data_IF_535593581942
#
_entry.id   IF_535593581942
#
_cell.length_a   1.000
_cell.length_b   1.000
_cell.length_c   1.000
_cell.angle_alpha   90.00
_cell.angle_beta   90.00
_cell.angle_gamma   90.00
#
_symmetry.space_group_name_H-M   'P 1'
#
loop_
_entity.id
_entity.type
_entity.pdbx_description
1 polymer ?
#
# COMPACT_ATOMS: atom_id res chain seq x y z
N UNK A 1 19.44 -13.59 -21.04
CA UNK A 1 17.77 -13.40 -21.24
C UNK A 1 17.29 -13.96 -20.01
N UNK A 2 16.87 -13.19 -18.89
CA UNK A 2 15.84 -14.17 -17.40
C UNK A 2 14.83 -15.11 -18.09
N UNK A 3 14.50 -16.26 -18.22
CA UNK A 3 12.99 -16.96 -18.37
C UNK A 3 11.94 -16.39 -18.06
N UNK A 4 10.78 -15.75 -18.20
CA UNK A 4 9.76 -15.25 -17.88
C UNK A 4 9.28 -16.55 -17.52
N UNK A 5 8.72 -16.20 -16.11
CA UNK A 5 7.49 -16.93 -15.92
C UNK A 5 5.91 -16.52 -15.20
N UNK A 6 5.46 -17.82 -15.82
CA UNK A 6 3.70 -16.92 -15.52
C UNK A 6 3.20 -18.05 -14.61
N UNK A 7 2.78 -16.61 -13.74
CA UNK A 7 2.11 -17.21 -12.28
C UNK A 7 0.50 -16.48 -12.27
N UNK A 8 -0.35 -17.33 -12.08
CA UNK A 8 -1.85 -16.74 -11.52
C UNK A 8 -1.69 -16.11 -10.69
N UNK A 9 -2.69 -15.10 -10.81
CA UNK A 9 -2.84 -13.85 -9.77
C UNK A 9 -3.48 -13.74 -8.29
N UNK A 10 -4.21 -14.64 -8.29
CA UNK A 10 -5.05 -15.12 -6.70
C UNK A 10 -4.19 -15.61 -6.27
N UNK A 11 -3.31 -17.06 -6.57
CA UNK A 11 -2.32 -17.79 -6.20
C UNK A 11 -1.30 -16.24 -5.83
N UNK A 12 -0.80 -15.81 -6.68
CA UNK A 12 0.51 -14.45 -6.03
C UNK A 12 0.09 -13.38 -4.87
N UNK A 13 -1.40 -13.23 -5.06
CA UNK A 13 -2.41 -12.62 -4.12
C UNK A 13 -2.50 -13.41 -2.68
N UNK A 14 -2.70 -13.85 -2.70
CA UNK A 14 -2.72 -14.98 -1.66
C UNK A 14 -1.32 -15.36 -1.09
N UNK A 15 -0.26 -15.39 -1.88
CA UNK A 15 1.08 -16.01 -1.38
C UNK A 15 1.47 -14.88 -0.10
N UNK A 16 1.27 -13.53 -1.38
CA UNK A 16 1.77 -12.01 -0.54
C UNK A 16 0.47 -11.26 0.66
N UNK A 17 -0.66 -12.22 0.67
CA UNK A 17 -0.74 -11.82 1.94
C UNK A 17 -0.91 -12.58 3.36
N UNK A 18 -0.57 -13.71 2.56
CA UNK A 18 -0.18 -14.82 3.95
C UNK A 18 1.37 -14.44 4.73
N UNK A 19 2.33 -13.82 3.40
CA UNK A 19 3.60 -13.15 4.34
C UNK A 19 3.36 -11.92 4.65
N UNK A 20 2.56 -11.20 4.36
CA UNK A 20 2.47 -9.90 5.39
C UNK A 20 1.54 -10.18 6.64
N UNK A 21 1.01 -11.03 6.55
CA UNK A 21 0.29 -11.41 7.80
C UNK A 21 1.27 -11.75 9.05
N UNK A 22 2.12 -13.02 8.53
CA UNK A 22 3.23 -13.67 9.50
C UNK A 22 4.00 -12.23 9.90
N UNK A 23 4.06 -11.12 9.37
CA UNK A 23 4.76 -9.90 10.30
C UNK A 23 4.03 -9.38 11.36
N UNK A 24 2.79 -9.97 11.35
CA UNK A 24 1.83 -8.98 12.77
C UNK A 24 0.83 -7.90 12.10
N UNK A 25 1.08 -7.63 10.59
CA UNK A 25 0.11 -6.95 10.06
C UNK A 25 -1.00 -7.19 9.94
N UNK A 26 -2.37 -6.24 10.02
CA UNK A 26 -3.30 -6.98 9.67
C UNK A 26 -4.01 -7.00 8.51
N UNK A 27 -4.98 -7.87 8.43
CA UNK A 27 -5.09 -8.82 7.24
C UNK A 27 -5.59 -7.40 6.28
N UNK A 28 -6.49 -6.50 6.72
CA UNK A 28 -6.88 -5.55 5.83
C UNK A 28 -5.64 -4.66 5.20
N UNK A 29 -4.64 -4.39 6.07
CA UNK A 29 -3.50 -3.83 5.83
C UNK A 29 -2.76 -4.93 4.57
N UNK A 30 -2.76 -6.09 5.11
CA UNK A 30 -1.85 -7.11 4.17
C UNK A 30 -2.56 -6.81 2.70
N UNK A 31 -3.98 -7.19 2.80
CA UNK A 31 -4.93 -6.74 1.51
C UNK A 31 -4.78 -5.74 0.76
N UNK A 32 -4.39 -4.27 1.54
CA UNK A 32 -3.94 -3.23 0.54
C UNK A 32 -2.38 -3.39 0.07
N UNK A 33 -1.97 -3.23 0.46
CA UNK A 33 -0.63 -4.07 0.46
C UNK A 33 -0.46 -4.93 -0.87
N UNK A 34 -0.90 -5.94 -0.95
CA UNK A 34 -0.90 -7.23 -1.58
C UNK A 34 -1.60 -6.85 -3.13
N UNK A 35 -2.90 -6.32 -2.75
CA UNK A 35 -3.45 -5.71 -3.89
C UNK A 35 -2.61 -4.83 -4.79
N UNK A 36 -1.82 -3.84 -3.88
CA UNK A 36 -0.88 -3.12 -5.09
C UNK A 36 0.02 -3.53 -5.71
N UNK A 37 0.49 -4.33 -5.12
CA UNK A 37 1.71 -5.07 -5.54
C UNK A 37 1.34 -5.58 -7.40
N UNK A 38 0.25 -6.81 -6.63
CA UNK A 38 0.13 -7.41 -7.62
C UNK A 38 -0.80 -6.48 -8.78
N UNK A 39 -1.65 -5.74 -8.80
CA UNK A 39 -1.72 -4.67 -9.74
C UNK A 39 -0.29 -4.54 -10.69
N UNK A 40 0.85 -3.68 -9.83
CA UNK A 40 1.42 -3.26 -10.52
C UNK A 40 2.51 -4.19 -11.35
N UNK A 41 2.76 -5.18 -10.90
CA UNK A 41 2.83 -6.55 -11.53
C UNK A 41 1.97 -6.70 -13.19
N UNK A 42 0.71 -6.48 -12.87
CA UNK A 42 -0.25 -6.58 -13.94
C UNK A 42 -0.44 -5.43 -15.14
N UNK A 43 0.47 -4.51 -14.31
CA UNK A 43 0.49 -3.77 -15.37
C UNK A 43 2.14 -3.59 -16.15
N UNK A 44 2.58 -4.82 -15.68
CA UNK A 44 4.12 -5.05 -16.22
C UNK A 44 5.13 -4.29 -15.40
N UNK A 45 5.04 -3.08 -15.02
CA UNK A 45 5.99 -2.46 -13.90
C UNK A 45 6.58 -3.54 -12.55
N UNK A 46 7.19 -4.31 -13.37
CA UNK A 46 7.68 -5.54 -12.40
C UNK A 46 8.96 -5.12 -10.97
N UNK A 47 9.13 -4.19 -11.32
CA UNK A 47 10.59 -3.62 -10.43
C UNK A 47 9.61 -2.88 -9.59
N UNK A 48 8.23 -2.73 -9.27
CA UNK A 48 7.55 -1.57 -7.86
C UNK A 48 6.44 -2.74 -7.31
N UNK A 49 6.69 -4.36 -8.43
CA UNK A 49 5.57 -5.41 -7.53
C UNK A 49 5.76 -5.91 -7.07
N UNK A 50 5.83 -7.58 -6.69
CA UNK A 50 5.91 -8.21 -6.07
C UNK A 50 7.30 -8.57 -5.63
N UNK A 51 8.40 -8.12 -6.64
CA UNK A 51 9.68 -8.29 -6.17
C UNK A 51 9.71 -7.45 -5.03
N UNK A 52 9.32 -6.50 -4.96
CA UNK A 52 9.61 -6.08 -3.24
C UNK A 52 9.01 -6.68 -2.01
N UNK A 53 8.21 -7.80 -2.09
CA UNK A 53 7.78 -8.49 -0.94
C UNK A 53 8.55 -8.82 0.46
N UNK A 54 9.64 -9.16 -0.98
CA UNK A 54 10.59 -9.81 0.52
C UNK A 54 11.58 -8.38 1.04
N UNK A 55 11.52 -7.73 0.39
CA UNK A 55 12.45 -6.56 1.44
C UNK A 55 11.10 -5.84 2.02
N UNK A 56 10.30 -5.92 1.65
CA UNK A 56 8.85 -5.20 2.39
C UNK A 56 8.75 -5.83 3.63
N UNK A 57 9.34 -7.63 3.84
CA UNK A 57 8.97 -8.35 5.34
C UNK A 57 10.50 -8.22 5.99
N UNK A 58 11.17 -8.33 5.26
CA UNK A 58 12.88 -7.99 6.22
C UNK A 58 12.52 -6.42 6.70
N UNK A 59 12.41 -5.34 5.87
CA UNK A 59 12.13 -4.01 6.57
C UNK A 59 11.03 -4.22 8.18
N UNK A 60 10.00 -4.88 7.99
CA UNK A 60 9.04 -5.06 9.18
C UNK A 60 9.56 -6.27 9.52
N UNK A 61 9.89 -6.95 9.90
CA UNK A 61 10.65 -7.78 10.70
C UNK A 61 12.00 -7.25 11.61
N UNK A 62 12.71 -5.97 10.91
CA UNK A 62 13.88 -5.38 11.53
C UNK A 62 13.51 -4.70 12.56
N UNK A 63 11.68 -3.61 12.14
CA UNK A 63 11.19 -2.63 12.84
C UNK A 63 11.07 -1.44 12.33
N UNK A 64 11.92 -1.28 11.02
CA UNK A 64 12.01 -0.27 9.85
C UNK A 64 10.78 0.08 9.27
N UNK A 65 9.58 -0.39 9.20
CA UNK A 65 8.18 -0.11 9.62
C UNK A 65 7.47 -0.84 10.48
N UNK A 66 6.24 0.01 10.74
CA UNK A 66 5.79 -1.02 12.03
C UNK A 66 4.43 -1.69 11.51
N UNK A 67 4.08 -2.97 11.74
CA UNK A 67 3.40 -3.71 10.77
C UNK A 67 1.83 -3.29 11.31
N UNK A 68 1.67 -2.67 12.76
CA UNK A 68 0.47 -2.30 13.36
C UNK A 68 0.03 -0.68 13.17
N UNK A 69 0.77 -0.59 12.56
CA UNK A 69 0.83 1.43 11.87
C UNK A 69 -0.35 1.39 11.29
N UNK A 70 -1.04 2.76 11.52
CA UNK A 70 -2.19 2.86 10.72
C UNK A 70 -2.32 4.31 11.10
N UNK A 71 -2.50 4.81 9.33
CA UNK A 71 -2.70 5.93 8.24
C UNK A 71 -4.45 6.76 9.27
N UNK A 72 -3.17 8.17 9.31
CA UNK A 72 -4.95 8.93 9.32
C UNK A 72 -4.55 10.36 9.10
N UNK A 73 -5.83 11.07 8.85
CA UNK A 73 -6.33 12.30 8.71
C UNK A 73 -5.92 13.55 9.74
N UNK A 74 -5.22 13.33 9.13
CA UNK A 74 -4.46 15.40 10.70
C UNK A 74 -4.63 16.17 10.42
N UNK A 75 -4.87 16.80 9.12
CA UNK A 75 -5.41 18.06 8.85
C UNK A 75 -6.53 17.84 7.68
N UNK A 76 -7.01 18.52 7.65
CA UNK A 76 -8.23 18.68 6.40
C UNK A 76 -8.66 20.50 6.33
N UNK A 77 -9.13 20.83 5.13
CA UNK A 77 -9.42 21.87 4.36
C UNK A 77 -10.58 21.53 3.59
N UNK A 78 -11.45 22.45 2.81
CA UNK A 78 -12.20 22.13 2.05
C UNK A 78 -11.68 21.42 0.53
N UNK A 79 -10.38 21.46 0.13
CA UNK A 79 -9.93 21.12 -0.85
C UNK A 79 -8.81 20.64 -0.42
N UNK A 80 -8.12 20.42 0.27
CA UNK A 80 -7.14 19.92 0.68
C UNK A 80 -6.64 18.69 2.17
N UNK A 81 -5.97 18.10 2.20
CA UNK A 81 -6.10 17.30 3.80
C UNK A 81 -4.35 16.65 3.75
N UNK A 82 -4.00 16.24 4.99
CA UNK A 82 -2.70 15.87 5.41
C UNK A 82 -3.06 14.51 6.37
N UNK A 83 -2.28 13.56 5.34
CA UNK A 83 -2.37 12.34 5.84
C UNK A 83 -0.74 11.60 6.92
N UNK A 84 -0.99 11.49 7.98
CA UNK A 84 0.07 10.87 8.95
C UNK A 84 0.02 9.35 8.27
N UNK A 85 0.81 8.77 8.03
CA UNK A 85 1.01 7.09 7.68
C UNK A 85 1.23 6.03 8.70
N UNK A 86 1.96 6.92 9.80
CA UNK A 86 2.08 6.28 11.18
C UNK A 86 3.23 5.06 10.89
N UNK A 87 3.88 5.06 10.10
CA UNK A 87 5.16 4.74 9.93
C UNK A 87 4.82 2.47 9.33
N UNK A 88 3.55 3.15 8.78
CA UNK A 88 2.87 1.82 7.69
C UNK A 88 3.50 1.90 6.62
N UNK A 89 3.37 0.69 5.85
CA UNK A 89 3.66 0.56 4.34
C UNK A 89 3.18 1.93 3.53
N UNK A 90 3.68 2.60 2.64
CA UNK A 90 3.42 3.76 2.07
C UNK A 90 2.48 3.18 1.34
N UNK A 91 1.85 1.91 0.95
CA UNK A 91 0.94 1.33 0.11
C UNK A 91 -0.89 2.34 1.11
N UNK A 92 -0.56 1.94 2.83
CA UNK A 92 -1.68 2.04 3.85
C UNK A 92 -1.73 3.55 3.45
N UNK A 93 -0.81 4.56 3.74
CA UNK A 93 -1.44 5.89 3.69
C UNK A 93 -1.98 6.60 2.30
N UNK A 94 -1.03 5.86 1.26
CA UNK A 94 -1.15 6.52 -0.21
C UNK A 94 -2.87 6.13 -0.05
N UNK A 95 -3.02 5.02 0.18
CA UNK A 95 -4.25 4.32 -0.07
C UNK A 95 -5.90 5.20 0.44
N UNK A 96 -4.93 5.71 1.54
CA UNK A 96 -6.30 6.43 2.44
C UNK A 96 -6.04 8.05 1.99
N UNK A 97 -4.67 8.77 1.37
CA UNK A 97 -4.90 9.58 0.74
C UNK A 97 -5.33 9.90 -0.80
N UNK A 98 -5.19 8.55 -1.25
CA UNK A 98 -6.43 8.85 -2.48
C UNK A 98 -8.06 8.53 -2.06
N UNK A 99 -8.25 8.00 -1.77
CA UNK A 99 -9.92 8.07 -1.16
C UNK A 99 -10.17 9.17 -0.44
N UNK A 100 -9.23 9.92 0.06
CA UNK A 100 -9.80 11.55 0.78
C UNK A 100 -9.59 12.21 0.06
N UNK A 101 -8.89 11.92 -1.18
CA UNK A 101 -8.57 13.48 -2.18
C UNK A 101 -10.10 13.25 -2.89
N UNK A 102 -10.35 11.86 -3.64
CA UNK A 102 -11.83 11.79 -4.39
C UNK A 102 -13.06 12.13 -3.33
N UNK A 103 -13.05 12.22 -2.10
CA UNK A 103 -14.35 12.21 -1.09
C UNK A 103 -13.90 14.01 -1.45
N UNK A 104 -13.28 14.44 -0.96
CA UNK A 104 -13.24 16.00 -1.29
C UNK A 104 -12.96 16.76 -2.88
N UNK A 105 -12.38 16.07 -3.64
CA UNK A 105 -12.52 16.64 -4.98
C UNK A 105 -13.91 16.32 -5.76
N UNK A 106 -14.73 15.63 -5.13
CA UNK A 106 -16.54 15.13 -5.22
C UNK A 106 -17.08 16.34 -5.18
N UNK A 107 -16.94 17.20 -3.54
CA UNK A 107 -17.66 18.86 -3.68
C UNK A 107 -16.58 19.74 -4.07
N UNK A 108 -15.16 19.78 -4.33
CA UNK A 108 -14.65 20.77 -4.48
C UNK A 108 -14.52 21.11 -5.80
N UNK A 109 -14.75 20.00 -6.34
CA UNK A 109 -14.05 19.51 -7.99
C UNK A 109 -12.37 19.65 -8.12
N UNK A 110 -11.58 19.62 -6.92
CA UNK A 110 -10.12 19.34 -7.36
C UNK A 110 -10.07 19.12 -6.04
N UNK A 111 -8.67 18.29 -5.58
CA UNK A 111 -8.55 18.46 -4.28
C UNK A 111 -6.52 18.17 -4.49
N UNK A 112 -6.03 18.19 -3.23
CA UNK A 112 -4.55 17.69 -2.86
C UNK A 112 -4.19 17.35 -1.31
N UNK A 113 -3.75 16.15 -1.48
CA UNK A 113 -3.90 15.47 0.27
C UNK A 113 -2.22 15.35 -0.21
N UNK A 114 -1.77 15.10 0.92
CA UNK A 114 -0.43 15.08 1.10
C UNK A 114 -0.28 14.20 2.05
N UNK A 115 0.83 13.10 1.91
CA UNK A 115 1.25 11.77 2.93
C UNK A 115 2.70 12.36 4.05
N UNK A 116 2.98 12.22 4.88
CA UNK A 116 3.99 11.98 5.95
C UNK A 116 4.26 10.65 6.37
#
# INVERSE_FOLDING_TARGET
MSESTTVNIEALHAYGMSALVTTGMSESNSRTVADKLVLTDSWGTFTHGNKLLGDYIKRLDAGGTEPLGQAQVVNEGPAWAIVDGGNAKGQIGCDLAMRKAIELASEAGVSYVGVR
#
